data_IF_987329300971
#
_entry.id   IF_987329300971
#
_cell.length_a   1.000
_cell.length_b   1.000
_cell.length_c   1.000
_cell.angle_alpha   90.00
_cell.angle_beta   90.00
_cell.angle_gamma   90.00
#
_symmetry.space_group_name_H-M   'P 1'
#
loop_
_entity.id
_entity.type
_entity.pdbx_description
1 polymer ?
#
# COMPACT_ATOMS: atom_id res chain seq x y z
N UNK A 1 6.25 45.97 9.94
CA UNK A 1 5.32 44.88 9.89
C UNK A 1 4.60 44.31 8.84
N UNK A 2 6.29 44.05 7.88
CA UNK A 2 6.07 42.74 6.52
C UNK A 2 7.10 42.41 6.42
N UNK A 3 7.86 42.15 7.25
CA UNK A 3 9.43 41.06 7.08
C UNK A 3 8.90 39.66 7.87
N UNK A 4 8.11 39.98 9.37
CA UNK A 4 7.57 38.40 10.06
C UNK A 4 6.41 38.28 8.99
N UNK A 5 5.90 38.24 8.46
CA UNK A 5 4.20 37.39 7.27
C UNK A 5 4.81 37.17 6.32
N UNK A 6 6.31 37.96 5.39
CA UNK A 6 7.32 37.77 4.46
C UNK A 6 8.31 35.86 4.69
N UNK A 7 8.61 36.51 5.93
CA UNK A 7 9.56 35.07 6.51
C UNK A 7 8.21 33.61 6.96
N UNK A 8 7.22 33.85 7.46
CA UNK A 8 5.78 33.00 7.64
C UNK A 8 5.74 32.53 6.11
N UNK A 9 5.30 33.15 5.50
CA UNK A 9 4.73 32.97 3.51
C UNK A 9 6.39 32.03 2.87
N UNK A 10 7.71 32.59 3.13
CA UNK A 10 8.69 31.46 2.61
C UNK A 10 8.33 30.83 3.49
N UNK A 11 8.70 30.48 4.95
CA UNK A 11 8.47 28.95 5.77
C UNK A 11 7.30 28.55 5.62
N UNK A 12 6.02 28.34 5.05
CA UNK A 12 5.00 28.30 4.38
C UNK A 12 5.11 27.37 3.15
N UNK A 13 5.84 28.12 2.53
CA UNK A 13 6.48 27.58 0.74
C UNK A 13 7.17 27.00 1.01
N UNK A 14 8.49 26.88 1.99
CA UNK A 14 9.64 26.37 1.61
C UNK A 14 9.08 24.61 2.79
N UNK A 15 8.03 24.32 2.91
CA UNK A 15 7.16 22.91 3.11
C UNK A 15 7.58 22.32 1.98
N UNK A 16 8.27 22.22 1.25
CA UNK A 16 8.75 22.56 -0.60
C UNK A 16 8.44 20.45 -0.54
N UNK A 17 7.36 20.28 -0.71
CA UNK A 17 7.32 18.95 -1.90
C UNK A 17 8.42 17.95 -1.43
N UNK A 18 8.38 17.47 -0.49
CA UNK A 18 9.41 16.25 -0.35
C UNK A 18 8.46 14.77 -0.37
N UNK A 19 8.86 13.99 -1.09
CA UNK A 19 8.50 12.34 -0.65
C UNK A 19 8.65 12.11 0.97
N UNK A 20 8.09 11.64 1.63
CA UNK A 20 7.65 11.48 3.22
C UNK A 20 7.46 10.06 3.43
N UNK A 21 8.20 9.66 4.32
CA UNK A 21 7.69 8.32 4.88
C UNK A 21 6.78 8.45 5.96
N UNK A 22 5.49 8.16 6.01
CA UNK A 22 4.06 8.50 6.47
C UNK A 22 4.17 7.29 7.59
N UNK A 23 3.88 7.31 8.99
CA UNK A 23 4.14 6.37 9.88
C UNK A 23 2.59 6.99 10.50
N UNK A 24 1.10 5.81 10.56
CA UNK A 24 -0.15 6.19 10.57
C UNK A 24 -0.29 6.72 12.23
N UNK A 25 -0.65 7.67 12.48
CA UNK A 25 -0.56 7.31 14.50
C UNK A 25 -1.73 6.71 14.84
N UNK A 26 -3.14 6.29 14.23
CA UNK A 26 -4.31 6.00 15.14
C UNK A 26 -4.43 4.74 14.24
N UNK A 27 -4.38 3.63 15.30
CA UNK A 27 -4.91 2.07 15.26
C UNK A 27 -6.51 2.15 14.82
N UNK A 28 -7.44 3.12 14.66
CA UNK A 28 -8.85 2.63 13.81
C UNK A 28 -8.65 1.75 13.16
N UNK A 29 -7.72 1.82 11.96
CA UNK A 29 -7.69 0.30 11.16
C UNK A 29 -6.70 -0.62 11.79
N UNK A 30 -6.81 -1.43 12.27
CA UNK A 30 -5.98 -2.67 12.71
C UNK A 30 -5.39 -3.14 11.41
N UNK A 31 -5.95 -3.19 10.58
CA UNK A 31 -5.47 -3.69 9.41
C UNK A 31 -3.96 -3.08 8.55
N UNK A 32 -3.95 -1.34 9.01
CA UNK A 32 -3.00 -0.60 8.20
C UNK A 32 -1.36 -1.37 9.17
N UNK A 33 -1.98 -1.39 10.50
CA UNK A 33 -0.87 -2.43 11.39
C UNK A 33 -0.36 -3.31 11.04
N UNK A 34 -1.29 -4.64 11.09
CA UNK A 34 -1.20 -5.79 10.92
C UNK A 34 -0.42 -6.10 9.71
N UNK A 35 0.02 -5.09 8.27
CA UNK A 35 0.57 -5.22 7.18
C UNK A 35 2.18 -4.45 6.89
N UNK A 36 2.61 -4.02 8.35
CA UNK A 36 3.94 -3.86 8.58
C UNK A 36 4.54 -2.78 7.45
N UNK A 37 2.66 -1.84 6.71
CA UNK A 37 3.19 -1.36 5.13
C UNK A 37 4.32 -0.02 5.32
N UNK A 38 5.31 0.28 4.64
CA UNK A 38 5.41 1.78 4.42
C UNK A 38 4.80 2.44 3.76
N UNK A 39 4.07 3.33 4.48
CA UNK A 39 3.74 4.32 3.73
C UNK A 39 4.24 5.54 3.53
N UNK A 40 4.07 6.19 2.09
CA UNK A 40 4.95 7.24 1.16
C UNK A 40 3.82 8.00 1.05
N UNK A 41 4.08 9.76 1.88
CA UNK A 41 3.40 10.54 1.52
C UNK A 41 3.60 11.49 0.09
N UNK A 42 3.32 11.63 -1.26
CA UNK A 42 3.98 12.42 -2.08
C UNK A 42 3.09 13.56 -2.03
N UNK A 43 3.98 14.68 -2.36
CA UNK A 43 3.09 16.14 -3.07
C UNK A 43 2.04 15.78 -3.82
N UNK A 44 1.93 16.61 -4.22
CA UNK A 44 0.00 16.65 -5.50
C UNK A 44 0.84 16.41 -6.69
N UNK A 45 0.53 16.35 -7.18
CA UNK A 45 0.63 16.04 -9.08
C UNK A 45 2.26 15.53 -9.33
N UNK A 46 2.31 14.81 -8.25
CA UNK A 46 3.31 13.61 -8.36
C UNK A 46 3.43 12.24 -8.37
N UNK A 47 4.11 11.82 -9.50
CA UNK A 47 4.22 10.33 -9.48
C UNK A 47 5.65 9.52 -9.29
N UNK A 48 5.71 8.54 -8.10
CA UNK A 48 6.71 8.21 -7.47
C UNK A 48 7.88 8.13 -8.13
N UNK A 49 7.04 7.17 -9.18
CA UNK A 49 8.65 6.41 -10.07
C UNK A 49 9.74 8.04 -11.32
N UNK A 50 8.49 8.80 -11.38
CA UNK A 50 8.84 10.01 -11.93
C UNK A 50 10.07 11.09 -11.26
N UNK A 51 9.68 10.87 -10.00
CA UNK A 51 10.24 11.61 -8.58
C UNK A 51 11.47 10.94 -8.87
N UNK A 52 11.43 9.32 -8.29
CA UNK A 52 12.45 8.91 -8.19
C UNK A 52 14.03 8.83 -9.11
N UNK A 53 12.92 8.46 -10.41
CA UNK A 53 14.05 8.95 -11.16
C UNK A 53 14.75 10.19 -11.78
N UNK A 54 14.16 11.17 -11.39
CA UNK A 54 14.81 12.73 -11.41
C UNK A 54 15.77 12.81 -10.18
N UNK A 55 15.49 12.74 -9.03
CA UNK A 55 15.99 12.56 -7.94
C UNK A 55 17.67 11.63 -8.28
N UNK A 56 17.80 10.33 -8.35
CA UNK A 56 18.97 10.02 -8.36
C UNK A 56 19.36 9.96 -10.45
N UNK A 57 18.73 10.41 -11.06
CA UNK A 57 19.01 10.43 -12.06
C UNK A 57 21.37 10.52 -12.49
N UNK A 58 22.07 10.81 -11.22
CA UNK A 58 23.34 10.57 -11.03
C UNK A 58 23.71 9.85 -10.99
N UNK A 59 23.31 9.23 -9.35
CA UNK A 59 23.93 8.20 -9.06
C UNK A 59 24.31 7.28 -9.72
N UNK A 60 25.71 6.71 -9.17
CA UNK A 60 26.50 5.47 -9.94
C UNK A 60 26.30 4.19 -8.88
N UNK A 61 25.93 4.74 -7.87
CA UNK A 61 25.61 3.44 -7.20
C UNK A 61 25.13 2.17 -8.41
N UNK A 62 25.43 0.66 -7.00
CA UNK A 62 24.79 -0.63 -7.73
C UNK A 62 23.92 -0.85 -7.14
N UNK A 63 23.42 -0.09 -6.91
CA UNK A 63 21.67 -0.04 -5.75
C UNK A 63 20.69 0.22 -6.49
N UNK A 64 19.65 -0.90 -6.38
CA UNK A 64 18.12 -0.38 -7.20
C UNK A 64 17.45 0.23 -5.82
N UNK A 65 17.24 1.49 -6.18
CA UNK A 65 16.61 2.81 -5.35
C UNK A 65 14.97 2.49 -5.36
N UNK A 66 14.07 1.75 -6.64
CA UNK A 66 13.07 1.35 -6.52
C UNK A 66 13.36 0.14 -7.57
N UNK A 67 12.27 -0.63 -6.89
CA UNK A 67 11.72 -2.07 -7.72
C UNK A 67 10.25 -1.61 -7.72
N UNK A 68 9.54 -1.99 -9.32
CA UNK A 68 8.13 -2.02 -9.13
C UNK A 68 8.03 -3.32 -9.60
N UNK A 69 7.37 -4.25 -8.97
CA UNK A 69 6.54 -4.84 -9.67
C UNK A 69 4.81 -5.10 -10.12
N UNK A 70 5.15 -5.20 -11.04
CA UNK A 70 3.31 -4.99 -12.06
C UNK A 70 2.86 -6.62 -11.68
N UNK A 71 1.68 -6.95 -10.98
CA UNK A 71 0.95 -8.45 -10.46
C UNK A 71 -0.14 -7.98 -12.01
N UNK A 72 -0.19 -8.75 -13.23
CA UNK A 72 -1.44 -8.29 -14.21
C UNK A 72 -3.05 -9.09 -13.40
N UNK A 73 -3.72 -8.47 -13.64
CA UNK A 73 -5.06 -8.64 -13.15
C UNK A 73 -5.36 -10.38 -14.12
N UNK A 74 -4.98 -11.24 -13.78
CA UNK A 74 -5.28 -12.38 -14.47
C UNK A 74 -5.05 -13.59 -13.68
N UNK A 75 -6.36 -14.46 -13.39
CA UNK A 75 -6.44 -16.15 -12.54
C UNK A 75 -6.39 -15.02 -11.34
N UNK A 76 -7.28 -14.29 -11.15
CA UNK A 76 -7.49 -13.77 -9.70
C UNK A 76 -8.05 -14.70 -9.05
N UNK A 77 -8.92 -15.72 -9.39
CA UNK A 77 -10.22 -16.64 -8.42
C UNK A 77 -8.95 -17.46 -8.19
N UNK A 78 -8.16 -18.05 -9.05
CA UNK A 78 -6.94 -19.26 -9.25
C UNK A 78 -6.27 -18.75 -8.12
N UNK A 79 -5.95 -17.50 -8.23
CA UNK A 79 -4.57 -17.22 -7.27
C UNK A 79 -5.11 -16.93 -5.43
N UNK A 80 -6.65 -16.31 -5.48
CA UNK A 80 -7.26 -16.50 -4.54
C UNK A 80 -7.64 -17.69 -3.58
N UNK A 81 -7.57 -18.77 -4.58
CA UNK A 81 -8.13 -20.09 -3.94
C UNK A 81 -7.14 -20.78 -3.70
N UNK A 82 -5.60 -20.46 -4.08
CA UNK A 82 -4.60 -20.98 -3.56
C UNK A 82 -3.81 -20.27 -2.59
N UNK A 83 -4.31 -19.19 -2.24
CA UNK A 83 -3.82 -17.86 -1.01
C UNK A 83 -4.84 -18.55 0.38
N UNK A 84 -6.12 -19.11 -0.22
CA UNK A 84 -7.25 -19.12 0.76
C UNK A 84 -6.43 -21.19 1.50
N UNK A 85 -5.67 -22.02 0.55
CA UNK A 85 -5.49 -23.26 0.89
C UNK A 85 -4.31 -22.95 1.73
N UNK A 86 -3.74 -21.62 1.38
CA UNK A 86 -2.20 -21.42 2.33
C UNK A 86 -2.17 -20.73 3.31
N UNK A 87 -3.63 -20.70 3.87
CA UNK A 87 -4.15 -19.90 5.11
C UNK A 87 -4.28 -18.38 4.87
N UNK A 88 -4.13 -17.84 3.41
CA UNK A 88 -3.99 -16.65 3.41
C UNK A 88 -5.19 -16.36 3.31
N UNK A 89 -6.48 -15.68 4.01
CA UNK A 89 -7.73 -15.51 3.88
C UNK A 89 -8.22 -14.51 4.56
N UNK A 90 -9.41 -13.52 4.24
CA UNK A 90 -9.89 -12.81 4.92
C UNK A 90 -10.68 -12.73 6.17
N UNK A 91 -10.51 -14.43 6.96
CA UNK A 91 -10.40 -14.60 8.19
C UNK A 91 -9.70 -14.85 8.64
N UNK A 92 -8.22 -15.13 8.30
CA UNK A 92 -6.76 -15.43 9.00
C UNK A 92 -5.74 -13.82 8.88
N UNK A 93 -6.29 -13.06 7.86
CA UNK A 93 -5.38 -11.90 8.17
C UNK A 93 -6.54 -10.67 8.64
N UNK A 94 -7.71 -11.21 8.81
CA UNK A 94 -8.84 -10.06 9.39
C UNK A 94 -9.56 -10.66 10.35
N UNK A 95 -9.10 -11.32 12.07
CA UNK A 95 -10.09 -12.10 12.74
C UNK A 95 -11.20 -10.98 13.33
N UNK A 96 -12.15 -10.16 12.44
CA UNK A 96 -12.78 -9.19 12.98
C UNK A 96 -14.20 -9.96 12.07
N UNK A 97 -15.42 -9.10 12.74
CA UNK A 97 -16.70 -9.57 12.07
C UNK A 97 -16.35 -8.90 10.15
N UNK A 98 -16.27 -8.21 10.30
CA UNK A 98 -16.00 -7.76 8.33
C UNK A 98 -15.51 -8.85 7.78
N UNK A 99 -14.07 -9.43 8.60
CA UNK A 99 -13.07 -10.43 8.12
C UNK A 99 -13.96 -11.81 7.75
N UNK A 100 -14.80 -12.22 8.66
CA UNK A 100 -15.32 -13.44 8.64
C UNK A 100 -16.72 -13.08 7.88
N UNK A 101 -17.08 -12.08 7.26
CA UNK A 101 -18.25 -11.89 6.19
C UNK A 101 -17.36 -11.87 5.11
N UNK A 102 -16.43 -11.26 4.78
CA UNK A 102 -15.84 -11.24 3.51
C UNK A 102 -15.48 -12.82 3.44
N UNK A 103 -14.91 -13.16 3.96
CA UNK A 103 -14.74 -14.80 4.06
C UNK A 103 -15.91 -15.32 2.81
N UNK A 104 -17.17 -15.40 3.83
CA UNK A 104 -18.06 -16.18 3.85
C UNK A 104 -19.03 -15.79 1.88
N UNK A 105 -18.60 -14.08 1.85
CA UNK A 105 -19.54 -13.79 0.49
C UNK A 105 -18.56 -14.19 -0.61
N UNK A 106 -16.88 -14.97 -0.03
CA UNK A 106 -15.64 -15.17 -1.06
C UNK A 106 -15.94 -16.90 -1.40
N UNK A 107 -16.84 -17.19 -0.60
CA UNK A 107 -17.36 -18.84 -0.42
C UNK A 107 -18.41 -18.89 -1.65
N UNK A 108 -18.94 -18.07 -1.53
CA UNK A 108 -20.32 -17.63 -2.47
C UNK A 108 -20.11 -17.40 -3.45
N UNK A 109 -19.07 -16.73 -3.90
CA UNK A 109 -18.72 -15.69 -5.16
C UNK A 109 -17.85 -16.86 -6.08
N UNK A 110 -16.82 -17.50 -5.44
CA UNK A 110 -15.60 -18.26 -6.19
C UNK A 110 -16.63 -19.75 -6.27
N UNK A 111 -15.92 -20.19 -6.92
CA UNK A 111 -16.28 -21.59 -7.25
C UNK A 111 -15.25 -22.37 -6.90
N UNK A 112 -15.45 -23.01 -6.18
CA UNK A 112 -13.99 -24.47 -5.00
C UNK A 112 -13.78 -23.27 -4.66
N UNK A 113 -13.68 -22.48 -3.80
CA UNK A 113 -13.02 -21.45 -3.13
C UNK A 113 -12.57 -22.69 -1.84
N UNK A 114 -13.66 -23.38 -1.54
CA UNK A 114 -13.51 -24.07 -0.14
C UNK A 114 -13.37 -25.69 -0.33
N UNK A 115 -13.33 -25.95 -1.68
CA UNK A 115 -12.97 -27.31 -1.96
C UNK A 115 -11.85 -27.96 -1.41
N UNK A 116 -11.84 -28.51 -0.84
CA UNK A 116 -10.92 -29.64 -0.38
C UNK A 116 -10.02 -30.35 -1.17
N UNK A 117 -9.63 -30.22 -2.49
CA UNK A 117 -9.16 -30.85 -3.44
C UNK A 117 -10.33 -32.24 -3.94
N UNK A 118 -11.34 -32.08 -3.80
CA UNK A 118 -12.10 -33.31 -4.63
C UNK A 118 -12.51 -32.65 -5.62
N UNK A 119 -11.48 -32.83 -6.77
CA UNK A 119 -12.52 -32.68 -8.71
C UNK A 119 -13.15 -34.56 -8.32
#
# INVERSE_FOLDING_TARGET
MSTLLDLKKHAKEKEEKFVDIFTPLTEENHRLINQAGLFVRLPPETILDEWVQKKFSGDRSKEAVLIKMLIPNRMVEECLIHLNRSNINHLTLFPDLMGASEHANMQSAINKYDTLGLI
#
